data_IF_551987056500
#
_entry.id   IF_551987056500
#
_cell.length_a   1.000
_cell.length_b   1.000
_cell.length_c   1.000
_cell.angle_alpha   90.00
_cell.angle_beta   90.00
_cell.angle_gamma   90.00
#
_symmetry.space_group_name_H-M   'P 1'
#
loop_
_entity.id
_entity.type
_entity.pdbx_description
1 polymer ?
#
# COMPACT_ATOMS: atom_id res chain seq x y z
N UNK A 1 5.46 -20.15 -17.44
CA UNK A 1 6.08 -19.48 -18.81
C UNK A 1 5.51 -18.54 -19.03
N UNK A 2 5.52 -16.94 -18.52
CA UNK A 2 5.11 -15.98 -19.13
C UNK A 2 5.25 -15.41 -20.87
N UNK A 3 4.38 -15.22 -22.16
CA UNK A 3 4.89 -15.81 -23.03
C UNK A 3 5.49 -14.90 -24.53
N UNK A 4 6.45 -13.50 -23.71
CA UNK A 4 7.03 -12.66 -24.43
C UNK A 4 8.18 -12.86 -24.39
N UNK A 5 9.64 -13.67 -23.55
CA UNK A 5 10.66 -13.33 -23.35
C UNK A 5 10.93 -14.32 -22.75
N UNK A 6 10.32 -15.70 -22.74
CA UNK A 6 10.60 -16.69 -22.17
C UNK A 6 11.34 -16.42 -20.33
N UNK A 7 11.25 -15.11 -19.80
CA UNK A 7 11.48 -14.74 -18.40
C UNK A 7 10.65 -15.29 -17.85
N UNK A 8 11.27 -15.90 -16.54
CA UNK A 8 9.53 -16.41 -15.59
C UNK A 8 9.87 -15.10 -15.01
N UNK A 9 8.01 -14.76 -14.44
CA UNK A 9 7.85 -13.46 -13.83
C UNK A 9 8.33 -13.94 -12.49
N UNK A 10 8.94 -12.69 -12.62
CA UNK A 10 9.59 -12.65 -10.72
C UNK A 10 7.85 -12.29 -9.59
N UNK A 11 8.47 -12.80 -8.58
CA UNK A 11 7.56 -12.53 -7.77
C UNK A 11 7.87 -10.98 -7.16
N UNK A 12 6.04 -10.19 -6.93
CA UNK A 12 6.75 -9.16 -6.26
C UNK A 12 7.97 -8.53 -5.22
N UNK A 13 8.22 -9.36 -4.48
CA UNK A 13 8.91 -9.66 -3.23
C UNK A 13 10.29 -8.89 -4.37
N UNK A 14 10.88 -10.14 -5.42
CA UNK A 14 11.76 -10.57 -5.58
C UNK A 14 12.31 -9.21 -6.63
N UNK A 15 10.92 -8.86 -7.80
CA UNK A 15 11.02 -7.33 -8.46
C UNK A 15 11.70 -6.40 -7.59
N UNK A 16 10.78 -6.30 -6.56
CA UNK A 16 11.37 -4.82 -5.40
C UNK A 16 12.36 -4.83 -4.77
N UNK A 17 13.43 -6.03 -4.68
CA UNK A 17 14.43 -6.14 -3.70
C UNK A 17 15.30 -5.67 -5.09
N UNK A 18 15.28 -6.17 -6.32
CA UNK A 18 16.08 -6.05 -7.78
C UNK A 18 15.95 -4.48 -7.45
N UNK A 19 14.74 -3.70 -7.99
CA UNK A 19 14.65 -2.52 -8.19
C UNK A 19 14.65 -1.37 -7.09
N UNK A 20 14.97 -1.58 -6.01
CA UNK A 20 15.70 -1.03 -4.67
C UNK A 20 17.09 -0.73 -4.97
N UNK A 21 18.03 -2.46 -5.28
CA UNK A 21 18.93 -2.49 -5.12
C UNK A 21 19.63 -1.19 -6.59
N UNK A 22 19.25 -1.68 -7.75
CA UNK A 22 19.81 -0.75 -8.57
C UNK A 22 19.60 0.34 -8.77
N UNK A 23 18.39 1.28 -8.20
CA UNK A 23 18.00 2.34 -8.00
C UNK A 23 18.72 3.10 -6.72
N UNK A 24 19.91 2.75 -5.91
CA UNK A 24 20.49 2.96 -4.97
C UNK A 24 21.35 4.58 -4.88
N UNK A 25 21.84 4.69 -6.56
CA UNK A 25 22.71 5.38 -6.66
C UNK A 25 21.69 6.48 -7.13
N UNK A 26 20.34 6.27 -7.88
CA UNK A 26 19.70 7.22 -8.49
C UNK A 26 19.06 8.11 -7.15
N UNK A 27 18.72 7.01 -5.88
CA UNK A 27 17.96 7.66 -4.70
C UNK A 27 19.37 8.82 -4.03
N UNK A 28 20.37 8.43 -4.05
CA UNK A 28 21.21 9.02 -3.15
C UNK A 28 22.12 9.26 -4.27
N UNK A 29 22.61 10.37 -4.61
CA UNK A 29 22.65 11.14 -5.73
C UNK A 29 24.39 11.59 -5.26
N UNK A 30 24.63 11.82 -3.99
CA UNK A 30 25.56 12.27 -2.99
C UNK A 30 26.59 11.37 -2.60
N UNK A 31 25.97 9.78 -2.69
CA UNK A 31 27.06 8.94 -2.09
C UNK A 31 27.78 8.67 -2.81
N UNK A 32 29.06 7.98 -2.67
CA UNK A 32 30.21 7.52 -3.08
C UNK A 32 29.66 6.27 -3.33
N UNK A 33 30.42 5.48 -4.89
CA UNK A 33 29.96 4.24 -4.63
C UNK A 33 30.58 2.81 -3.68
N UNK A 34 31.45 3.45 -3.16
CA UNK A 34 32.08 2.06 -1.98
C UNK A 34 30.73 2.47 -0.80
N UNK A 35 30.16 3.73 -0.72
CA UNK A 35 28.64 3.28 0.69
C UNK A 35 27.71 3.13 -0.02
N UNK A 36 27.65 2.73 -1.00
CA UNK A 36 25.87 2.96 -1.58
C UNK A 36 25.58 1.30 -1.53
N UNK A 37 25.76 0.32 -0.65
CA UNK A 37 25.79 -0.48 -0.81
C UNK A 37 24.67 -0.85 0.85
N UNK A 38 25.03 0.42 1.56
CA UNK A 38 24.61 0.14 2.72
C UNK A 38 23.26 0.84 2.57
N UNK A 39 22.92 1.96 1.76
CA UNK A 39 21.86 2.53 1.05
C UNK A 39 20.23 1.72 1.15
N UNK A 40 19.59 2.91 1.10
CA UNK A 40 18.17 2.23 0.82
C UNK A 40 17.65 2.78 -0.41
N UNK A 41 17.14 2.47 -1.69
CA UNK A 41 16.81 2.75 -3.32
C UNK A 41 15.63 3.27 -3.40
N UNK A 42 14.93 3.31 -3.96
CA UNK A 42 13.36 3.99 -4.29
C UNK A 42 12.65 2.20 -4.32
N UNK A 43 11.84 2.50 -3.69
CA UNK A 43 10.87 0.96 -3.63
C UNK A 43 9.95 1.89 -4.67
N UNK A 44 8.82 0.36 -5.47
CA UNK A 44 7.73 -0.02 -6.12
C UNK A 44 6.75 0.48 -5.62
N UNK A 45 6.45 0.55 -4.50
CA UNK A 45 5.54 1.11 -3.27
C UNK A 45 5.54 2.48 -3.86
N UNK A 46 6.93 3.65 -3.05
CA UNK A 46 6.65 4.99 -3.76
C UNK A 46 6.86 5.47 -5.34
N UNK A 47 6.83 4.23 -5.96
CA UNK A 47 6.63 4.57 -7.63
C UNK A 47 4.93 4.45 -7.85
N UNK A 48 4.66 3.66 -7.42
CA UNK A 48 3.26 3.36 -7.29
C UNK A 48 2.30 4.77 -6.50
N UNK A 49 2.83 5.27 -5.88
CA UNK A 49 1.93 6.35 -5.32
C UNK A 49 2.57 7.65 -5.91
N UNK A 50 3.94 7.84 -6.33
CA UNK A 50 3.98 9.02 -6.93
C UNK A 50 3.34 8.70 -8.44
N UNK A 51 3.07 7.72 -9.03
CA UNK A 51 2.51 7.70 -10.22
C UNK A 51 0.88 7.79 -9.80
N UNK A 52 -0.41 7.73 -8.45
CA UNK A 52 -1.37 7.66 -8.09
C UNK A 52 -1.32 9.52 -7.62
N UNK A 53 -0.07 10.01 -7.42
CA UNK A 53 -0.41 11.64 -6.92
C UNK A 53 -0.25 12.09 -8.15
N UNK A 54 0.70 11.88 -9.10
CA UNK A 54 0.64 12.40 -10.63
C UNK A 54 -0.45 12.76 -11.07
N UNK A 55 -1.05 11.65 -11.32
CA UNK A 55 -2.48 11.19 -12.00
C UNK A 55 -3.53 12.41 -11.01
N UNK A 56 -3.75 12.37 -9.95
CA UNK A 56 -4.22 12.92 -9.11
C UNK A 56 -4.62 14.43 -9.23
N UNK A 57 -3.12 14.65 -9.18
CA UNK A 57 -2.91 16.12 -9.78
C UNK A 57 -3.11 16.12 -11.17
N UNK A 58 -2.89 15.74 -11.96
CA UNK A 58 -3.52 15.72 -13.62
C UNK A 58 -5.21 15.59 -13.78
N UNK A 59 -5.79 16.02 -12.81
CA UNK A 59 -7.18 15.83 -12.65
C UNK A 59 -7.70 14.62 -12.53
N UNK A 60 -7.00 13.82 -12.81
CA UNK A 60 -7.84 12.39 -12.42
C UNK A 60 -8.93 12.10 -10.99
N UNK A 61 -9.94 12.54 -10.73
CA UNK A 61 -10.93 12.53 -10.07
C UNK A 61 -10.82 11.04 -9.66
N UNK A 62 -10.58 10.72 -8.35
CA UNK A 62 -11.01 9.60 -7.23
C UNK A 62 -12.37 8.87 -7.47
N UNK A 63 -13.24 9.30 -8.11
CA UNK A 63 -14.56 9.39 -8.73
C UNK A 63 -14.88 8.37 -9.56
N UNK A 64 -13.38 8.18 -10.34
CA UNK A 64 -13.40 7.60 -11.80
C UNK A 64 -13.80 5.54 -11.03
N UNK A 65 -13.90 5.27 -9.77
CA UNK A 65 -15.24 4.35 -9.44
C UNK A 65 -16.34 4.59 -9.64
N UNK A 66 -16.77 4.84 -10.70
CA UNK A 66 -18.17 5.16 -11.13
C UNK A 66 -18.79 4.01 -10.57
N UNK A 67 -20.13 3.74 -9.97
CA UNK A 67 -20.90 3.42 -9.18
C UNK A 67 -20.87 1.84 -9.55
N UNK A 68 -20.58 0.55 -8.40
CA UNK A 68 -20.27 -0.73 -8.29
C UNK A 68 -21.52 -1.11 -9.69
N UNK A 69 -20.83 -1.73 -10.46
CA UNK A 69 -21.95 -2.78 -11.26
C UNK A 69 -22.96 -3.79 -10.72
N UNK A 70 -23.93 -3.25 -11.00
CA UNK A 70 -25.04 -3.77 -10.30
C UNK A 70 -25.22 -5.18 -9.66
N UNK A 71 -24.03 -6.32 -9.94
CA UNK A 71 -24.02 -7.66 -9.35
C UNK A 71 -22.70 -7.62 -8.00
N UNK A 72 -22.30 -6.21 -7.56
CA UNK A 72 -21.49 -6.18 -6.34
C UNK A 72 -22.74 -5.55 -5.57
N UNK A 73 -23.64 -4.85 -5.36
CA UNK A 73 -24.80 -4.61 -4.76
C UNK A 73 -25.29 -5.57 -3.69
N UNK A 74 -25.58 -5.62 -2.32
CA UNK A 74 -26.13 -6.09 -1.70
C UNK A 74 -27.72 -6.21 -2.32
N UNK A 75 -28.54 -7.54 -2.27
CA UNK A 75 -29.80 -7.73 -2.26
C UNK A 75 -29.99 -7.02 -1.23
N UNK A 76 -31.33 -6.94 -1.07
CA UNK A 76 -31.90 -6.05 -0.18
C UNK A 76 -32.73 -7.06 0.28
N UNK A 77 -31.95 -7.45 1.57
CA UNK A 77 -32.41 -8.31 2.55
C UNK A 77 -31.01 -9.36 2.57
N UNK A 78 -29.84 -9.19 1.93
CA UNK A 78 -28.76 -9.63 2.39
C UNK A 78 -28.71 -9.56 3.84
N UNK A 79 -28.27 -10.94 4.34
CA UNK A 79 -28.07 -10.94 5.78
C UNK A 79 -26.51 -10.65 6.21
N UNK A 80 -25.39 -9.23 6.86
CA UNK A 80 -24.75 -9.66 7.43
C UNK A 80 -23.65 -10.15 8.11
N UNK A 81 -22.71 -10.87 7.94
CA UNK A 81 -21.98 -11.77 8.42
C UNK A 81 -21.56 -11.16 9.36
N UNK A 82 -21.78 -12.52 10.49
CA UNK A 82 -21.39 -12.10 11.99
C UNK A 82 -19.94 -11.38 12.44
N UNK A 83 -18.92 -11.41 11.98
CA UNK A 83 -18.03 -10.63 12.03
C UNK A 83 -17.65 -9.33 11.91
N UNK A 84 -18.98 -8.34 11.61
CA UNK A 84 -19.00 -6.96 11.48
C UNK A 84 -19.21 -6.50 12.67
N UNK A 85 -19.13 -7.10 13.74
CA UNK A 85 -19.80 -6.66 15.04
C UNK A 85 -18.75 -6.59 16.23
N UNK A 86 -17.20 -5.90 16.11
CA UNK A 86 -16.73 -5.23 16.56
C UNK A 86 -16.84 -4.30 17.25
N UNK A 87 -17.84 -4.04 18.49
CA UNK A 87 -18.04 -2.88 19.44
C UNK A 87 -16.68 -2.41 19.94
N UNK A 88 -17.20 -0.71 19.79
CA UNK A 88 -16.10 0.06 20.24
C UNK A 88 -15.41 -0.41 21.76
N UNK A 89 -14.82 -0.55 22.54
CA UNK A 89 -14.05 -0.80 23.50
C UNK A 89 -14.41 0.21 24.60
N UNK A 90 -15.24 0.17 25.71
CA UNK A 90 -15.94 0.90 26.71
C UNK A 90 -14.86 1.63 27.40
N UNK A 91 -14.46 2.66 27.44
CA UNK A 91 -13.59 3.26 28.64
C UNK A 91 -13.73 3.24 29.95
N UNK A 92 -13.45 2.32 30.48
CA UNK A 92 -13.00 2.07 31.67
C UNK A 92 -12.32 3.09 32.27
N UNK A 93 -13.24 4.04 32.93
CA UNK A 93 -12.17 4.86 33.73
C UNK A 93 -12.46 4.21 35.33
N UNK A 94 -11.30 3.66 35.47
CA UNK A 94 -10.52 3.76 37.15
C UNK A 94 -9.72 4.71 37.50
N UNK A 95 -10.97 5.42 38.76
CA UNK A 95 -10.70 6.43 39.49
C UNK A 95 -11.06 6.03 40.91
N UNK A 96 -10.50 4.77 41.60
CA UNK A 96 -10.70 5.53 43.15
C UNK A 96 -9.21 4.99 43.66
N UNK A 97 -8.36 5.28 44.30
CA UNK A 97 -8.89 5.99 45.99
C UNK A 97 -8.21 7.08 46.40
N UNK A 98 -8.77 7.92 47.00
CA UNK A 98 -8.47 8.35 48.51
C UNK A 98 -7.19 7.88 49.07
N UNK A 99 -6.18 9.27 49.58
CA UNK A 99 -5.02 9.56 50.18
C UNK A 99 -5.85 10.11 51.55
N UNK A 100 -5.53 9.58 52.39
CA UNK A 100 -5.91 10.48 53.83
C UNK A 100 -4.63 11.10 53.92
#
# INVERSE_FOLDING_TARGET
MGPETGRARLSYRRAEEIFEENTRLLANPLASPEDVEDLDGWTLHRLRHSAQTHDAEGGASTDAAGPLPPRLRPLPGAVRPPWRRRGRPARRGARSRRAT
#
